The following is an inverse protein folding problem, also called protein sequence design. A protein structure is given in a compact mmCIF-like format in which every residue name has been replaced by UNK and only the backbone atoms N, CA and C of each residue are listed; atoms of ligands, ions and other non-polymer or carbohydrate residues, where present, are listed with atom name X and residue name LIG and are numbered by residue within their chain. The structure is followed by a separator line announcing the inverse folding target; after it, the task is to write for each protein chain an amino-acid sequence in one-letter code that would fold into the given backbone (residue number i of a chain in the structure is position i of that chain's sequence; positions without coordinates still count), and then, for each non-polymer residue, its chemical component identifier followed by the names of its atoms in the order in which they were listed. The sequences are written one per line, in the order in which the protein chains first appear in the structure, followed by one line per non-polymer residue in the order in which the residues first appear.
data_IF_947984190177
#
_entry.id   IF_947984190177
#
_cell.length_a   1.000
_cell.length_b   1.000
_cell.length_c   1.000
_cell.angle_alpha   90.00
_cell.angle_beta   90.00
_cell.angle_gamma   90.00
#
_symmetry.space_group_name_H-M   'P 1'
#
loop_
_entity.id
_entity.type
_entity.pdbx_description
1 polymer ?
#
# COMPACT_ATOMS: atom_id res chain seq x y z
N UNK A 1 -18.94 -15.69 7.04
CA UNK A 1 -17.32 -15.63 5.95
C UNK A 1 -16.80 -16.51 6.49
N UNK A 2 -15.80 -17.36 6.24
CA UNK A 2 -14.77 -18.42 6.47
C UNK A 2 -13.75 -17.42 6.31
N UNK A 3 -12.93 -17.32 7.37
CA UNK A 3 -11.21 -16.60 7.71
C UNK A 3 -10.54 -16.92 6.67
N UNK A 4 -10.42 -16.64 5.83
CA UNK A 4 -9.15 -17.02 5.02
C UNK A 4 -8.17 -15.98 4.44
N UNK A 5 -6.79 -16.01 5.09
CA UNK A 5 -6.20 -15.44 5.07
C UNK A 5 -4.81 -15.72 4.08
N UNK A 6 -4.57 -16.79 3.78
CA UNK A 6 -3.86 -17.61 2.62
C UNK A 6 -4.09 -18.08 1.29
N UNK A 7 -5.57 -18.22 0.70
CA UNK A 7 -5.65 -18.29 -0.63
C UNK A 7 -5.46 -16.80 -0.77
N UNK A 8 -5.65 -16.87 -2.27
CA UNK A 8 -5.88 -16.06 -3.05
C UNK A 8 -7.52 -16.06 -4.05
N UNK A 9 -7.97 -15.05 -3.12
CA UNK A 9 -9.46 -15.23 -3.02
C UNK A 9 -10.11 -14.41 -4.61
N UNK A 10 -8.97 -13.92 -5.44
CA UNK A 10 -9.32 -13.02 -6.24
C UNK A 10 -8.36 -13.52 -7.55
N UNK A 11 -7.95 -15.35 -7.25
CA UNK A 11 -7.37 -16.20 -8.29
C UNK A 11 -8.41 -16.24 -9.62
N UNK A 12 -8.13 -15.92 -10.35
CA UNK A 12 -9.07 -16.47 -11.76
C UNK A 12 -9.92 -15.50 -12.25
N UNK A 13 -9.66 -14.06 -11.63
CA UNK A 13 -10.26 -12.53 -11.98
C UNK A 13 -8.98 -11.55 -12.12
N UNK A 14 -7.86 -11.78 -12.16
CA UNK A 14 -6.63 -11.23 -12.43
C UNK A 14 -6.76 -10.41 -13.38
N UNK A 15 -7.37 -10.36 -14.92
CA UNK A 15 -7.86 -9.92 -16.20
C UNK A 15 -8.78 -9.26 -15.92
N UNK A 16 -10.13 -9.60 -14.84
CA UNK A 16 -11.08 -8.71 -14.84
C UNK A 16 -10.94 -7.60 -14.10
N UNK A 17 -10.05 -7.72 -12.93
CA UNK A 17 -9.80 -6.61 -11.53
C UNK A 17 -8.28 -5.69 -12.64
N UNK A 18 -7.62 -6.14 -13.84
CA UNK A 18 -7.04 -5.30 -14.53
C UNK A 18 -5.48 -5.58 -13.66
N UNK A 19 -5.08 -6.33 -13.16
CA UNK A 19 -4.12 -6.25 -12.57
C UNK A 19 -2.36 -6.24 -12.78
N UNK A 20 -2.19 -6.74 -14.64
CA UNK A 20 -1.09 -6.12 -14.92
C UNK A 20 -0.45 -4.55 -15.37
N UNK A 21 -1.89 -4.43 -14.98
CA UNK A 21 -1.95 -2.32 -15.42
C UNK A 21 -1.79 -2.38 -13.50
N UNK A 22 -2.18 -3.16 -12.78
CA UNK A 22 -2.09 -2.57 -11.42
C UNK A 22 -1.02 -2.43 -10.96
N UNK A 23 0.08 -4.00 -11.41
CA UNK A 23 1.40 -3.99 -10.38
C UNK A 23 2.01 -3.20 -11.26
N UNK A 24 1.80 -2.69 -12.71
CA UNK A 24 3.06 -1.53 -12.83
C UNK A 24 2.47 -0.17 -12.66
N UNK A 25 1.55 -0.20 -11.94
CA UNK A 25 1.22 1.74 -11.79
C UNK A 25 2.07 1.39 -9.99
N UNK A 26 1.75 0.04 -9.67
CA UNK A 26 2.35 0.30 -8.16
C UNK A 26 3.75 0.40 -8.00
N UNK A 27 4.44 -0.10 -9.06
CA UNK A 27 6.43 -0.84 -9.62
C UNK A 27 6.44 0.94 -9.50
N UNK A 28 5.64 1.86 -10.18
CA UNK A 28 5.78 3.44 -10.72
C UNK A 28 5.95 3.88 -9.00
N UNK A 29 4.41 3.63 -8.48
CA UNK A 29 4.82 4.36 -7.57
C UNK A 29 5.58 4.12 -6.29
N UNK A 30 6.28 3.18 -6.42
CA UNK A 30 7.29 2.64 -5.45
C UNK A 30 9.11 3.63 -6.04
N UNK A 31 9.14 3.55 -7.53
CA UNK A 31 10.27 4.62 -7.94
C UNK A 31 9.57 5.97 -7.70
N UNK A 32 8.74 6.12 -7.52
CA UNK A 32 7.72 7.70 -7.15
C UNK A 32 8.19 7.99 -5.86
N UNK A 33 7.84 7.48 -4.85
CA UNK A 33 7.53 7.10 -3.29
C UNK A 33 9.22 7.45 -2.90
N UNK A 34 10.29 6.55 -3.75
CA UNK A 34 11.53 6.75 -3.42
C UNK A 34 12.46 7.93 -3.95
N UNK A 35 12.03 8.98 -5.26
CA UNK A 35 12.31 9.44 -5.54
C UNK A 35 11.78 11.23 -4.77
N UNK A 36 10.59 10.70 -3.98
CA UNK A 36 10.16 12.00 -3.07
C UNK A 36 10.99 11.60 -1.90
N UNK A 37 11.17 10.55 -1.30
CA UNK A 37 12.08 10.37 -0.24
C UNK A 37 13.34 10.79 -0.03
N UNK A 38 13.95 10.43 -1.10
CA UNK A 38 15.41 10.60 -1.62
C UNK A 38 15.74 12.20 -1.43
N UNK A 39 14.85 13.13 -2.43
CA UNK A 39 14.99 14.42 -2.21
C UNK A 39 14.53 14.53 -0.77
N UNK A 40 13.53 14.58 0.10
CA UNK A 40 13.30 15.15 1.22
C UNK A 40 14.62 14.49 1.86
N UNK A 41 14.76 13.36 1.86
CA UNK A 41 16.25 12.86 2.66
C UNK A 41 17.50 13.95 2.24
N UNK A 42 18.00 14.18 0.98
CA UNK A 42 18.71 14.97 0.83
C UNK A 42 18.85 16.30 0.97
N UNK A 43 18.15 17.11 0.48
CA UNK A 43 17.23 18.94 1.68
C UNK A 43 17.57 18.94 2.65
N UNK A 44 16.92 17.75 3.37
CA UNK A 44 16.79 18.17 4.85
C UNK A 44 18.20 17.23 5.61
N UNK A 45 19.21 16.65 4.88
CA UNK A 45 20.49 16.36 5.59
C UNK A 45 21.67 17.59 5.45
N UNK A 46 21.59 18.44 3.77
CA UNK A 46 22.90 18.62 3.15
C UNK A 46 22.07 20.52 3.85
N UNK A 47 21.07 20.58 2.85
CA UNK A 47 20.45 21.94 3.27
C UNK A 47 19.63 22.11 4.36
N UNK A 48 19.44 21.32 4.90
CA UNK A 48 18.59 21.57 6.66
C UNK A 48 17.55 22.54 6.68
N UNK A 49 17.07 21.94 5.14
CA UNK A 49 15.53 22.50 5.42
C UNK A 49 14.51 22.82 6.02
N UNK A 50 14.32 21.83 7.24
CA UNK A 50 13.58 21.87 8.13
C UNK A 50 13.88 22.86 9.19
N UNK A 51 14.72 23.65 9.13
CA UNK A 51 15.13 24.42 10.13
C UNK A 51 13.98 25.91 10.01
N UNK A 52 14.07 26.20 8.24
CA UNK A 52 13.26 27.11 8.32
C UNK A 52 11.99 26.78 7.82
N UNK A 53 11.64 25.68 7.15
CA UNK A 53 10.41 25.15 6.83
C UNK A 53 9.96 23.90 7.37
N UNK A 54 9.65 23.65 8.96
CA UNK A 54 9.74 22.57 9.57
C UNK A 54 8.42 21.90 9.21
N UNK A 55 6.98 22.57 8.65
CA UNK A 55 5.86 22.41 8.29
C UNK A 55 5.80 22.52 6.67
N UNK A 56 5.19 21.79 5.86
CA UNK A 56 4.89 20.38 6.09
C UNK A 56 5.90 19.41 5.86
N UNK A 57 7.26 20.18 5.93
CA UNK A 57 8.61 18.62 5.42
C UNK A 57 8.92 17.73 6.35
N UNK A 58 9.10 18.73 7.63
CA UNK A 58 10.13 17.93 8.59
C UNK A 58 10.13 18.56 9.92
N UNK A 59 9.86 18.16 10.95
CA UNK A 59 9.93 18.36 12.01
C UNK A 59 11.28 18.40 12.75
N UNK A 60 12.36 17.68 12.15
CA UNK A 60 14.12 17.48 12.47
C UNK A 60 14.26 17.55 11.69
N UNK A 61 16.20 17.60 11.82
CA UNK A 61 17.41 17.79 10.52
C UNK A 61 17.78 16.71 11.01
N UNK A 62 17.84 15.83 10.07
CA UNK A 62 18.90 14.52 9.92
C UNK A 62 20.20 14.79 9.45
N UNK A 63 20.99 13.54 10.15
CA UNK A 63 22.13 13.79 10.09
C UNK A 63 22.44 13.10 8.21
N UNK A 64 23.73 12.86 7.66
CA UNK A 64 24.17 12.35 6.81
C UNK A 64 23.86 11.11 6.55
N UNK A 65 24.26 10.53 7.93
CA UNK A 65 24.09 8.98 7.81
C UNK A 65 23.04 8.16 7.95
N UNK A 66 21.73 8.94 8.62
CA UNK A 66 20.32 8.74 8.96
C UNK A 66 20.03 8.94 7.08
N UNK A 67 20.15 10.22 6.34
CA UNK A 67 19.40 10.12 4.92
C UNK A 67 20.51 8.84 4.04
N UNK A 68 21.91 8.58 4.10
CA UNK A 68 22.21 7.53 3.23
C UNK A 68 21.64 5.74 3.85
N UNK A 69 21.26 5.83 5.18
CA UNK A 69 20.42 4.56 5.63
C UNK A 69 19.37 5.11 4.69
N UNK A 70 18.30 5.79 4.87
CA UNK A 70 16.76 6.00 4.36
C UNK A 70 16.90 5.83 2.32
N UNK A 71 17.80 6.03 2.21
CA UNK A 71 18.15 6.01 0.97
C UNK A 71 18.76 4.97 0.36
N UNK A 72 19.55 3.72 1.13
CA UNK A 72 19.74 2.57 0.95
C UNK A 72 18.23 1.58 0.93
N UNK A 73 17.63 1.66 1.98
CA UNK A 73 16.83 1.31 2.63
C UNK A 73 15.44 1.10 1.47
N UNK A 74 14.98 2.67 1.26
CA UNK A 74 14.06 2.97 0.30
C UNK A 74 14.49 2.52 -1.36
N UNK A 75 15.96 2.54 -1.65
CA UNK A 75 16.46 1.42 -2.89
C UNK A 75 15.87 0.13 -2.71
N UNK A 76 16.00 -0.57 -1.86
CA UNK A 76 15.83 -1.54 -1.98
C UNK A 76 14.42 -1.89 -2.22
N UNK A 77 13.79 -0.90 -0.93
CA UNK A 77 11.67 -1.02 -1.31
C UNK A 77 11.50 -0.57 -2.82
N UNK A 78 12.23 -0.06 -3.38
CA UNK A 78 11.49 0.14 -4.87
C UNK A 78 12.49 -0.92 -5.75
N UNK A 79 13.56 -1.37 -5.80
CA UNK A 79 14.21 -2.09 -6.61
C UNK A 79 13.31 -3.72 -6.43
N UNK A 80 13.27 -4.23 -4.96
CA UNK A 80 12.72 -5.23 -5.42
C UNK A 80 11.45 -5.76 -5.49
N UNK A 81 10.92 -5.00 -5.30
CA UNK A 81 9.01 -4.99 -6.91
C UNK A 81 9.09 -4.90 -7.90
N UNK A 82 10.48 -4.28 -8.19
CA UNK A 82 10.79 -3.87 -9.85
C UNK A 82 11.23 -5.61 -10.61
N UNK A 83 11.96 -5.85 -9.45
CA UNK A 83 12.84 -7.31 -9.73
C UNK A 83 11.99 -8.37 -9.80
N UNK A 84 10.68 -8.30 -8.97
CA UNK A 84 9.44 -9.69 -8.49
C UNK A 84 8.85 -9.31 -9.39
N UNK A 85 8.37 -8.45 -10.05
CA UNK A 85 7.12 -8.24 -10.76
C UNK A 85 6.78 -9.34 -11.42
N UNK A 86 5.33 -10.06 -11.63
CA UNK A 86 4.96 -11.56 -12.00
C UNK A 86 6.06 -12.49 -12.25
N UNK A 87 6.45 -12.65 -10.89
CA UNK A 87 7.87 -14.33 -10.45
C UNK A 87 6.49 -14.81 -9.55
N UNK A 88 5.61 -14.02 -8.69
CA UNK A 88 5.33 -14.91 -7.77
C UNK A 88 4.06 -15.76 -8.20
N UNK A 89 4.00 -17.11 -7.61
CA UNK A 89 3.26 -17.92 -8.62
C UNK A 89 1.25 -17.96 -7.94
N UNK A 90 1.71 -17.23 -6.48
CA UNK A 90 0.53 -17.04 -5.91
C UNK A 90 0.53 -15.40 -6.01
N UNK A 91 -0.55 -14.90 -6.26
CA UNK A 91 -0.54 -13.01 -7.00
C UNK A 91 -0.70 -12.61 -5.65
N UNK A 92 -1.56 -13.30 -4.05
CA UNK A 92 -1.85 -12.98 -3.49
C UNK A 92 -0.96 -12.60 -2.01
N UNK A 93 0.11 -13.01 -2.59
CA UNK A 93 1.82 -13.45 -1.85
C UNK A 93 2.31 -12.02 -2.18
N UNK A 94 2.70 -11.85 -4.07
CA UNK A 94 3.39 -10.73 -4.53
C UNK A 94 2.41 -9.25 -3.95
N UNK A 95 1.00 -9.21 -3.76
CA UNK A 95 0.13 -8.20 -3.04
C UNK A 95 0.58 -7.73 -1.69
N UNK A 96 0.71 -8.66 -0.64
CA UNK A 96 1.43 -8.57 0.33
C UNK A 96 2.87 -7.84 0.44
N UNK A 97 3.93 -8.49 -0.23
CA UNK A 97 5.10 -7.87 -0.67
C UNK A 97 5.06 -6.66 -0.69
N UNK A 98 3.98 -6.07 -1.74
CA UNK A 98 4.00 -4.74 -2.61
C UNK A 98 3.44 -3.96 -1.34
N UNK A 99 2.77 -3.98 -0.36
CA UNK A 99 1.84 -4.04 0.46
C UNK A 99 3.19 -3.46 2.19
N UNK A 100 3.89 -4.19 1.85
CA UNK A 100 4.93 -4.32 3.22
C UNK A 100 6.20 -3.38 2.30
N UNK A 101 6.72 -3.22 1.15
CA UNK A 101 7.44 -2.40 0.85
C UNK A 101 6.49 -1.04 0.76
N UNK A 102 6.19 -0.50 0.20
CA UNK A 102 5.02 0.53 0.42
C UNK A 102 4.68 1.23 1.59
N UNK A 103 4.83 0.09 2.31
CA UNK A 103 4.60 1.08 4.03
C UNK A 103 5.86 1.44 4.15
N UNK A 104 7.33 0.94 4.09
CA UNK A 104 8.44 1.23 4.01
C UNK A 104 8.52 2.41 3.70
N UNK A 105 8.07 2.95 2.53
CA UNK A 105 8.15 4.46 2.22
C UNK A 105 7.36 5.48 3.48
N UNK A 106 5.90 5.21 3.69
CA UNK A 106 5.22 5.41 4.87
C UNK A 106 5.99 5.43 6.25
N UNK A 107 7.10 4.74 6.58
CA UNK A 107 7.64 4.33 7.92
C UNK A 107 9.38 5.55 7.76
N UNK A 108 9.71 5.67 6.47
CA UNK A 108 10.89 6.27 6.15
C UNK A 108 10.58 7.80 6.19
N UNK A 109 9.18 8.49 5.49
CA UNK A 109 9.44 9.57 5.73
C UNK A 109 8.62 9.93 7.08
N UNK A 110 8.02 8.94 7.79
CA UNK A 110 7.82 9.32 9.31
C UNK A 110 8.70 9.50 9.67
N UNK A 111 9.89 8.65 9.46
CA UNK A 111 11.41 8.58 10.34
C UNK A 111 12.34 10.10 9.87
N UNK A 112 12.12 10.19 8.92
CA UNK A 112 13.29 11.64 8.34
C UNK A 112 12.39 12.96 8.95
N UNK A 113 11.06 13.27 8.92
CA UNK A 113 10.28 13.80 9.15
C UNK A 113 10.52 14.52 10.69
N UNK A 114 10.67 13.06 11.52
CA UNK A 114 11.17 13.27 13.18
C UNK A 114 9.41 12.74 13.61
N UNK A 115 8.72 12.11 12.96
CA UNK A 115 7.07 11.95 13.51
C UNK A 115 6.22 12.58 13.06
N UNK A 116 6.57 13.40 11.85
CA UNK A 116 5.39 14.96 12.06
C UNK A 116 4.15 14.39 11.35
N UNK A 117 3.18 14.93 11.89
CA UNK A 117 1.73 14.10 11.57
C UNK A 117 1.04 14.11 10.03
N UNK A 118 1.88 14.83 9.20
CA UNK A 118 1.38 15.70 7.89
C UNK A 118 1.99 14.15 7.22
N UNK A 119 3.47 13.59 7.69
CA UNK A 119 4.08 12.39 7.01
C UNK A 119 3.30 11.30 7.43
N UNK A 120 2.36 11.14 8.27
CA UNK A 120 1.96 9.74 9.13
C UNK A 120 0.25 10.20 7.68
N UNK A 121 -0.20 10.78 7.34
CA UNK A 121 -1.05 10.63 6.42
C UNK A 121 -0.69 9.93 5.15
N UNK A 122 0.57 9.80 4.86
CA UNK A 122 1.42 8.51 3.78
C UNK A 122 0.72 6.84 3.97
N UNK A 123 0.40 6.77 4.73
CA UNK A 123 -0.45 5.29 6.03
C UNK A 123 -2.05 5.42 4.52
N UNK A 124 -2.64 6.27 5.05
CA UNK A 124 -4.04 6.31 4.41
C UNK A 124 -3.60 6.37 3.12
N UNK A 125 -2.84 7.18 2.30
CA UNK A 125 -2.71 7.13 0.85
C UNK A 125 -2.34 5.39 0.37
N UNK A 126 -1.31 5.15 0.94
CA UNK A 126 -0.74 3.38 0.79
C UNK A 126 -1.75 2.65 1.29
N UNK A 127 -2.80 2.93 2.07
CA UNK A 127 -4.07 1.82 2.39
C UNK A 127 -5.04 1.84 0.90
N UNK A 128 -5.46 3.39 1.17
CA UNK A 128 -6.16 2.98 -0.41
C UNK A 128 -5.66 3.10 -1.44
N UNK A 129 -4.38 3.17 -1.60
CA UNK A 129 -3.54 2.87 -2.94
C UNK A 129 -3.97 0.65 -2.93
N UNK A 130 -3.80 0.45 -1.97
CA UNK A 130 -3.75 -1.52 -2.41
C UNK A 130 -5.03 -1.92 -2.12
N UNK A 131 -6.00 -1.35 -1.93
CA UNK A 131 -7.02 -1.40 -1.82
C UNK A 131 -7.94 -1.77 -3.63
N UNK A 132 -7.04 -0.65 -4.15
CA UNK A 132 -7.38 -1.01 -5.77
C UNK A 132 -7.13 -2.82 -6.56
N UNK A 133 -6.50 -3.22 -5.31
CA UNK A 133 -6.25 -4.73 -5.72
C UNK A 133 -7.81 -5.85 -5.41
N UNK A 134 -8.86 -5.13 -4.96
CA UNK A 134 -9.97 -5.75 -4.42
C UNK A 134 -10.07 -6.82 -3.25
N UNK A 135 -8.78 -6.52 -2.49
CA UNK A 135 -8.61 -7.49 -1.63
C UNK A 135 -8.40 -6.91 -0.35
N UNK A 136 -9.50 -7.28 0.61
CA UNK A 136 -9.62 -6.66 1.88
C UNK A 136 -8.24 -6.80 3.02
N UNK A 137 -8.24 -7.54 2.83
CA UNK A 137 -6.76 -8.28 3.55
C UNK A 137 -5.57 -7.65 3.72
N UNK A 138 -5.43 -6.85 2.77
CA UNK A 138 -4.31 -5.95 2.39
C UNK A 138 -4.30 -4.63 3.15
N UNK A 139 -5.34 -3.97 3.61
CA UNK A 139 -5.36 -3.01 4.51
C UNK A 139 -5.41 -3.40 6.14
N UNK A 140 -5.49 -4.30 6.03
CA UNK A 140 -5.52 -5.08 7.54
C UNK A 140 -4.43 -5.86 7.97
N UNK A 141 -3.71 -6.25 6.95
CA UNK A 141 -2.27 -6.29 6.87
C UNK A 141 -1.13 -5.15 7.41
N UNK A 142 -1.77 -4.09 6.42
CA UNK A 142 -0.74 -2.64 6.85
C UNK A 142 -1.19 -2.29 8.46
N UNK A 143 -2.56 -1.95 8.49
CA UNK A 143 -2.41 -1.97 9.64
C UNK A 143 -2.14 -2.68 11.13
N UNK A 144 -1.87 -3.99 10.97
CA UNK A 144 -0.88 -4.59 11.86
C UNK A 144 0.69 -4.03 11.73
N UNK A 145 0.76 -4.57 10.47
CA UNK A 145 2.49 -3.89 10.15
C UNK A 145 2.63 -2.40 10.59
N UNK A 146 1.85 -1.20 11.01
CA UNK A 146 2.11 -0.20 11.32
C UNK A 146 1.81 0.27 12.81
N UNK A 147 1.24 -0.56 13.53
CA UNK A 147 0.72 -0.73 14.81
C UNK A 147 2.37 -1.32 15.67
N UNK A 148 2.06 -2.66 15.05
CA UNK A 148 3.52 -3.66 15.51
C UNK A 148 4.78 -1.92 15.73
N UNK A 149 5.00 -1.91 14.06
CA UNK A 149 6.10 -0.58 13.98
C UNK A 149 6.14 0.41 14.99
N UNK A 150 4.45 1.11 15.13
CA UNK A 150 4.90 2.10 16.11
C UNK A 150 4.94 1.80 17.37
N UNK A 151 4.36 1.00 18.15
CA UNK A 151 4.46 0.35 19.15
C UNK A 151 5.53 -0.37 19.70
N UNK A 152 6.38 -1.02 18.49
CA UNK A 152 8.06 -1.79 18.84
C UNK A 152 8.82 -0.06 19.18
N UNK A 153 8.82 0.93 18.17
CA UNK A 153 9.58 2.27 18.30
C UNK A 153 9.31 3.31 19.19
N UNK A 154 7.98 2.84 19.70
CA UNK A 154 7.54 4.07 20.81
C UNK A 154 8.32 3.50 22.18
N UNK A 155 8.89 2.12 22.60
CA UNK A 155 9.78 2.16 23.74
C UNK A 155 11.24 1.76 23.11
N UNK A 156 11.29 1.82 21.95
CA UNK A 156 12.67 1.58 21.71
C UNK A 156 13.79 3.14 21.32
N UNK A 157 12.96 3.62 20.30
CA UNK A 157 13.07 4.54 19.85
C UNK A 157 12.09 5.90 19.30
N UNK A 158 11.74 6.45 20.55
CA UNK A 158 10.35 7.00 20.33
C UNK A 158 10.28 7.81 19.06
N UNK A 159 11.40 8.88 19.16
CA UNK A 159 11.83 10.22 18.59
C UNK A 159 11.95 9.64 17.00
N UNK A 160 11.72 8.21 16.42
CA UNK A 160 12.01 7.57 15.02
C UNK A 160 10.18 7.69 14.60
N UNK A 161 9.50 7.75 15.26
CA UNK A 161 7.84 7.85 15.10
C UNK A 161 7.00 9.31 16.05
N UNK A 162 7.37 9.70 16.93
CA UNK A 162 7.20 10.55 17.76
C UNK A 162 7.84 11.55 17.71
N UNK A 163 7.70 13.29 17.78
CA UNK A 163 8.15 14.20 17.80
C UNK A 163 8.48 14.47 19.41
N UNK A 164 7.24 13.91 19.73
CA UNK A 164 6.82 14.60 21.10
C UNK A 164 7.62 13.47 21.98
N UNK A 165 8.45 12.56 22.05
CA UNK A 165 8.94 11.23 22.19
C UNK A 165 8.15 10.19 22.47
N UNK A 166 8.31 8.90 23.91
CA UNK A 166 7.31 8.25 24.29
C UNK A 166 5.74 8.23 24.18
N UNK A 167 5.03 8.05 23.91
CA UNK A 167 3.68 8.16 24.08
C UNK A 167 2.73 6.75 24.21
N UNK A 168 2.45 6.57 25.46
CA UNK A 168 1.79 5.49 25.58
C UNK A 168 0.46 4.96 24.94
N UNK A 169 -0.42 6.68 24.75
CA UNK A 169 -1.56 6.81 24.52
C UNK A 169 -2.18 6.84 23.31
N UNK A 170 -0.61 7.43 22.23
CA UNK A 170 -0.83 7.82 20.70
C UNK A 170 -1.55 6.93 20.36
N UNK A 171 -0.49 5.97 20.43
CA UNK A 171 -1.47 4.74 19.16
C UNK A 171 -2.57 4.61 19.05
N UNK A 172 -3.55 4.46 20.57
CA UNK A 172 -4.76 4.57 20.36
C UNK A 172 -5.73 5.60 19.20
N UNK A 173 -4.64 6.63 19.57
CA UNK A 173 -5.57 8.23 19.36
C UNK A 173 -5.53 7.65 17.49
N UNK A 174 -3.87 7.44 17.34
CA UNK A 174 -3.63 6.83 15.74
C UNK A 174 -4.01 5.86 14.88
N UNK A 175 -4.03 5.12 16.23
CA UNK A 175 -5.18 3.10 15.61
C UNK A 175 -6.92 3.75 15.28
N UNK A 176 -7.22 4.91 15.65
CA UNK A 176 -8.63 4.89 15.44
C UNK A 176 -9.22 5.34 14.31
N UNK A 177 -7.97 6.50 13.29
CA UNK A 177 -8.49 6.54 12.19
C UNK A 177 -8.19 5.96 11.03
N UNK A 178 -7.29 4.63 11.28
CA UNK A 178 -6.88 4.18 10.51
C UNK A 178 -7.54 2.93 10.13
N UNK A 179 -8.55 2.46 11.76
CA UNK A 179 -9.24 1.37 11.76
C UNK A 179 -10.49 1.67 10.71
N UNK A 180 -11.09 2.99 10.87
CA UNK A 180 -11.75 3.54 10.10
C UNK A 180 -11.81 3.63 8.73
N UNK A 181 -10.72 4.06 8.38
CA UNK A 181 -9.83 4.01 6.76
C UNK A 181 -10.54 2.07 6.32
N UNK A 182 -9.33 1.31 6.78
CA UNK A 182 -9.49 -0.25 7.16
C UNK A 182 -10.29 -0.35 6.90
N UNK A 183 -12.03 -0.34 7.73
CA UNK A 183 -13.15 -0.19 7.18
C UNK A 183 -13.52 -0.47 6.58
N UNK A 184 -13.70 0.89 6.05
CA UNK A 184 -13.87 1.67 4.54
C UNK A 184 -13.53 0.96 3.34
N UNK A 185 -12.25 0.53 2.94
CA UNK A 185 -11.21 -0.22 2.23
C UNK A 185 -11.65 -1.43 2.40
N UNK A 186 -11.77 -1.95 3.43
CA UNK A 186 -12.94 -3.60 3.10
C UNK A 186 -13.93 -3.34 2.68
N UNK A 187 -14.85 -2.77 2.81
CA UNK A 187 -16.30 -2.65 1.85
C UNK A 187 -16.07 -2.14 0.78
N UNK A 188 -15.38 -1.38 0.68
CA UNK A 188 -15.02 -1.16 -1.21
C UNK A 188 -14.31 -2.12 -1.63
N UNK A 189 -13.35 -2.99 -1.50
CA UNK A 189 -13.17 -4.28 -1.65
C UNK A 189 -14.09 -5.35 -2.12
N UNK A 190 -14.61 -5.39 -0.58
CA UNK A 190 -15.76 -6.57 -1.40
C UNK A 190 -16.81 -6.04 -2.45
N UNK A 191 -17.10 -5.41 -2.21
CA UNK A 191 -18.33 -4.48 -3.55
C UNK A 191 -17.47 -4.69 -4.57
N UNK A 192 -16.46 -3.89 -4.85
CA UNK A 192 -15.27 -4.28 -6.25
C UNK A 192 -15.37 -5.68 -6.86
N UNK A 193 -14.74 -6.46 -6.04
CA UNK A 193 -14.99 -7.88 -6.01
C UNK A 193 -16.10 -8.28 -6.64
N UNK A 194 -17.27 -8.12 -5.32
CA UNK A 194 -18.70 -9.07 -5.81
C UNK A 194 -19.37 -8.22 -7.30
N UNK A 195 -19.01 -6.70 -7.41
CA UNK A 195 -19.39 -6.57 -9.14
C UNK A 195 -18.52 -6.82 -10.13
N UNK A 196 -17.15 -7.49 -10.14
CA UNK A 196 -16.47 -7.73 -10.94
C UNK A 196 -16.77 -9.25 -11.30
N UNK A 197 -17.15 -9.91 -10.16
CA UNK A 197 -17.49 -11.46 -10.31
C UNK A 197 -19.23 -11.18 -11.01
N UNK A 198 -19.95 -10.75 -10.72
CA UNK A 198 -21.28 -10.12 -11.65
C UNK A 198 -21.11 -9.82 -12.58
N UNK A 199 -20.33 -8.81 -12.89
CA UNK A 199 -19.87 -8.73 -14.77
C UNK A 199 -19.77 -9.67 -15.58
N UNK A 200 -18.50 -10.17 -14.56
CA UNK A 200 -18.00 -11.47 -15.78
C UNK A 200 -19.15 -12.87 -15.43
N UNK A 201 -19.81 -13.28 -14.93
CA UNK A 201 -21.09 -14.06 -15.02
C UNK A 201 -21.97 -13.63 -15.96
N UNK A 202 -22.49 -12.29 -15.92
CA UNK A 202 -23.20 -11.32 -17.22
C UNK A 202 -22.73 -12.02 -18.37
N UNK A 203 -21.15 -11.32 -18.23
CA UNK A 203 -20.84 -11.95 -20.06
C UNK A 203 -20.52 -13.40 -20.36
N UNK A 204 -20.13 -14.21 -19.85
CA UNK A 204 -20.46 -15.71 -19.70
C UNK A 204 -21.83 -16.22 -20.38
N UNK A 205 -22.89 -15.27 -19.56
CA UNK A 205 -24.28 -15.86 -20.41
C UNK A 205 -24.39 -15.24 -21.45
N UNK A 206 -23.78 -14.01 -21.61
CA UNK A 206 -24.22 -13.51 -22.55
C UNK A 206 -23.59 -14.03 -24.24
N UNK A 207 -22.14 -14.66 -23.50
CA UNK A 207 -22.02 -15.18 -25.04
C UNK A 207 -22.38 -16.76 -25.16
N UNK A 208 -22.53 -17.14 -24.30
CA UNK A 208 -23.74 -18.70 -23.97
C UNK A 208 -24.74 -18.39 -24.93
N UNK A 209 -25.28 -17.43 -24.66
CA UNK A 209 -26.87 -17.06 -25.60
C UNK A 209 -26.82 -16.88 -27.16
N UNK A 210 -25.24 -16.04 -27.29
CA UNK A 210 -25.31 -15.31 -28.83
C UNK A 210 -24.82 -16.94 -29.40
N UNK A 211 -23.98 -17.77 -29.10
CA UNK A 211 -23.67 -18.80 -29.04
C UNK A 211 -24.83 -20.00 -29.73
N UNK A 212 -25.69 -20.26 -29.10
CA UNK A 212 -26.56 -20.45 -28.86
C UNK A 212 -27.77 -20.08 -30.58
N UNK A 213 -27.80 -18.98 -29.86
CA UNK A 213 -28.20 -18.49 -31.40
C UNK A 213 -28.03 -18.49 -32.82
N UNK A 214 -26.22 -18.37 -32.78
CA UNK A 214 -25.39 -18.43 -33.97
C UNK A 214 -25.72 -19.92 -34.19
N UNK A 215 -25.93 -20.79 -33.66
CA UNK A 215 -26.29 -22.23 -34.03
C UNK A 215 -27.59 -22.47 -34.40
N UNK A 216 -28.95 -21.90 -33.63
CA UNK A 216 -30.16 -22.11 -34.07
C UNK A 216 -29.99 -21.09 -36.03
N UNK A 217 -29.38 -20.10 -36.09
CA UNK A 217 -28.85 -19.89 -37.51
C UNK A 217 -28.55 -20.26 -38.55
N UNK A 218 -27.43 -21.48 -38.10
CA UNK A 218 -27.08 -22.32 -38.61
C UNK A 218 -27.68 -23.66 -39.08
N UNK A 219 -28.64 -24.15 -37.94
CA UNK A 219 -29.67 -25.44 -38.62
C UNK A 219 -30.73 -24.93 -39.46
N UNK A 220 -31.26 -23.58 -39.64
CA UNK A 220 -32.20 -23.00 -40.15
C UNK A 220 -31.79 -22.60 -41.87
N UNK A 221 -30.49 -22.97 -41.78
CA UNK A 221 -29.99 -22.84 -43.64
C UNK A 221 -29.44 -24.35 -43.68
#
# INVERSE_FOLDING_TARGET
MRLDITSDINRGYEAALNYPRTDKLVVFIHWFSFAVVAILAFTNSVFKIAINYPSPFSWRVISFQEALWTLIIGLFAALLPTLLVGKFSNHYYWRLFISFTLSVFAYLAVFISGGSIEMHFMFFGMIALVAIYADWRLGWFMFVLVGLHHGILNYLAPTWVYFYGRNDFSIFAHAFPVIIEVIFTTILCVIHRTTTEQVQQIRADFQEINKQIELEKKHNH
#
